data_IF_808379788154
#
_entry.id   IF_808379788154
#
_cell.length_a   1.000
_cell.length_b   1.000
_cell.length_c   1.000
_cell.angle_alpha   90.00
_cell.angle_beta   90.00
_cell.angle_gamma   90.00
#
_symmetry.space_group_name_H-M   'P 1'
#
loop_
_entity.id
_entity.type
_entity.pdbx_description
1 polymer ?
#
# COMPACT_ATOMS: atom_id res chain seq x y z
N UNK A 1 9.57 -14.35 -8.93
CA UNK A 1 9.44 -14.46 -7.09
C UNK A 1 8.84 -15.64 -7.27
N UNK A 2 8.95 -15.88 -6.02
CA UNK A 2 7.98 -16.97 -5.21
C UNK A 2 6.90 -16.51 -5.03
N UNK A 3 5.30 -16.86 -5.36
CA UNK A 3 4.14 -16.82 -4.81
C UNK A 3 3.48 -17.96 -4.42
N UNK A 4 2.98 -17.50 -3.08
CA UNK A 4 2.13 -18.91 -2.66
C UNK A 4 0.79 -18.68 -2.57
N UNK A 5 -0.41 -19.41 -2.53
CA UNK A 5 -1.38 -19.88 -2.56
C UNK A 5 -1.84 -20.24 -0.81
N UNK A 6 -2.75 -19.79 -0.01
CA UNK A 6 -2.93 -20.97 1.16
C UNK A 6 -4.21 -21.31 0.75
N UNK A 7 -5.49 -21.04 0.04
CA UNK A 7 -6.60 -21.88 -0.36
C UNK A 7 -7.10 -21.37 -1.50
N UNK A 8 -7.48 -22.24 -2.38
CA UNK A 8 -7.58 -22.51 -3.34
C UNK A 8 -9.12 -21.05 -3.63
N UNK A 9 -9.95 -21.34 -2.25
CA UNK A 9 -10.97 -20.72 -2.65
C UNK A 9 -11.28 -19.26 -2.57
N UNK A 10 -9.75 -18.53 -2.13
CA UNK A 10 -9.55 -17.12 -2.56
C UNK A 10 -9.24 -16.90 -3.35
N UNK A 11 -9.60 -16.23 -4.33
CA UNK A 11 -9.27 -16.56 -5.69
C UNK A 11 -8.11 -15.49 -5.77
N UNK A 12 -8.06 -13.89 -4.79
CA UNK A 12 -7.20 -12.82 -4.68
C UNK A 12 -6.22 -12.89 -3.62
N UNK A 13 -6.25 -14.40 -2.78
CA UNK A 13 -5.26 -14.49 -1.35
C UNK A 13 -3.97 -14.98 -2.12
N UNK A 14 -3.29 -14.61 -2.98
CA UNK A 14 -1.66 -14.54 -3.45
C UNK A 14 -0.69 -13.89 -2.72
N UNK A 15 0.01 -14.58 -2.20
CA UNK A 15 1.28 -13.74 -1.04
C UNK A 15 2.57 -14.30 -1.50
N UNK A 16 3.02 -12.99 -1.41
CA UNK A 16 4.84 -13.05 -1.57
C UNK A 16 5.64 -14.05 -0.15
N UNK A 17 4.76 -14.02 0.78
CA UNK A 17 5.40 -14.51 1.94
C UNK A 17 4.70 -16.20 2.22
N UNK A 18 5.51 -16.86 2.62
CA UNK A 18 5.18 -18.18 2.71
C UNK A 18 3.80 -18.82 3.94
N UNK A 19 2.80 -18.97 3.63
CA UNK A 19 1.91 -19.20 4.34
C UNK A 19 2.49 -20.54 5.46
N UNK A 20 1.60 -20.76 6.34
CA UNK A 20 1.40 -21.80 7.57
C UNK A 20 0.99 -23.57 6.41
N UNK A 21 0.49 -22.89 5.51
CA UNK A 21 -0.61 -24.17 4.53
C UNK A 21 -0.14 -23.73 3.55
N UNK A 22 0.35 -24.53 2.48
CA UNK A 22 0.49 -24.09 0.64
C UNK A 22 0.06 -25.20 0.08
N UNK A 23 -1.59 -24.35 -0.46
CA UNK A 23 -2.05 -25.14 -1.47
C UNK A 23 -1.27 -25.29 -2.99
N UNK A 24 -0.65 -24.44 -3.19
CA UNK A 24 -0.02 -24.18 -4.67
C UNK A 24 1.25 -22.94 -4.21
N UNK A 25 2.16 -22.92 -5.26
CA UNK A 25 3.11 -21.96 -5.26
C UNK A 25 3.25 -21.40 -6.79
N UNK A 26 3.55 -20.60 -7.42
CA UNK A 26 3.93 -20.45 -8.77
C UNK A 26 5.62 -19.31 -8.51
N UNK A 27 6.01 -19.30 -9.90
CA UNK A 27 7.00 -18.53 -9.92
C UNK A 27 6.67 -17.36 -10.49
N UNK A 28 6.99 -16.09 -10.40
CA UNK A 28 6.61 -15.01 -11.78
C UNK A 28 7.23 -14.28 -11.66
N UNK A 29 8.08 -13.61 -12.99
CA UNK A 29 9.16 -12.36 -13.22
C UNK A 29 8.50 -11.18 -12.22
N UNK A 30 9.74 -10.47 -11.61
CA UNK A 30 9.42 -9.29 -10.84
C UNK A 30 10.39 -8.75 -10.93
N UNK A 31 10.13 -6.82 -11.40
CA UNK A 31 11.21 -5.57 -11.34
C UNK A 31 10.66 -5.23 -10.52
N UNK A 32 11.80 -4.06 -9.68
CA UNK A 32 11.38 -2.55 -9.14
C UNK A 32 10.58 -1.57 -10.42
N UNK A 33 9.92 -1.27 -9.54
CA UNK A 33 9.07 -0.15 -9.82
C UNK A 33 9.56 1.05 -10.99
N UNK A 34 11.20 1.28 -10.72
CA UNK A 34 11.56 1.61 -12.14
C UNK A 34 12.11 1.24 -13.42
N UNK A 35 11.82 0.04 -13.14
CA UNK A 35 11.32 -0.72 -15.06
C UNK A 35 10.42 -1.24 -15.05
N UNK A 36 9.51 -0.85 -14.95
CA UNK A 36 7.80 -1.23 -14.74
C UNK A 36 6.91 -0.13 -15.69
N UNK A 37 7.52 1.59 -15.34
CA UNK A 37 6.79 2.42 -15.60
C UNK A 37 8.12 3.07 -16.39
N UNK A 38 7.29 4.10 -17.15
CA UNK A 38 8.60 5.14 -17.91
C UNK A 38 8.62 6.60 -16.63
N UNK A 39 8.88 7.03 -17.65
CA UNK A 39 9.55 8.34 -16.48
C UNK A 39 7.99 9.19 -16.35
N UNK A 40 7.38 9.34 -17.82
CA UNK A 40 6.34 10.30 -17.73
C UNK A 40 5.01 9.75 -17.57
N UNK A 41 4.78 8.16 -17.08
CA UNK A 41 3.89 7.53 -16.43
C UNK A 41 3.73 8.10 -14.86
N UNK A 42 5.38 7.71 -14.50
CA UNK A 42 5.73 8.24 -13.14
C UNK A 42 5.63 9.60 -12.82
N UNK A 43 5.75 10.56 -13.93
CA UNK A 43 5.71 12.24 -13.34
C UNK A 43 3.91 12.14 -13.73
N UNK A 44 3.54 11.74 -14.40
CA UNK A 44 2.20 12.15 -14.56
C UNK A 44 1.12 11.15 -13.77
N UNK A 45 1.53 10.63 -12.58
CA UNK A 45 0.97 9.96 -11.74
C UNK A 45 0.68 10.15 -10.56
N UNK A 46 -0.79 10.68 -10.34
CA UNK A 46 -1.58 11.20 -9.48
C UNK A 46 -2.00 10.60 -7.93
N UNK A 47 -2.01 9.11 -8.45
CA UNK A 47 -2.09 8.07 -7.61
C UNK A 47 -1.36 6.90 -7.89
N UNK A 48 -1.28 6.29 -6.74
CA UNK A 48 -0.15 4.88 -6.94
C UNK A 48 -1.09 3.84 -5.46
N UNK A 49 -1.23 2.68 -5.95
CA UNK A 49 -1.78 1.85 -5.05
C UNK A 49 -0.74 0.65 -4.71
N UNK A 50 -0.21 0.42 -3.80
CA UNK A 50 0.54 -0.56 -3.58
C UNK A 50 0.03 -1.50 -2.37
N UNK A 51 -0.45 -2.76 -2.98
CA UNK A 51 -1.16 -3.99 -2.11
C UNK A 51 -0.25 -5.11 -2.75
N UNK A 52 0.60 -5.31 -1.86
CA UNK A 52 1.90 -6.41 -2.32
C UNK A 52 1.57 -7.50 -1.90
N UNK A 53 0.71 -7.86 -0.85
CA UNK A 53 0.54 -8.50 0.27
C UNK A 53 2.00 -9.23 1.09
N UNK A 54 2.39 -8.27 1.41
CA UNK A 54 3.57 -8.80 1.98
C UNK A 54 4.82 -7.48 1.66
N UNK A 55 4.54 -7.50 0.35
CA UNK A 55 5.95 -6.74 0.12
C UNK A 55 6.51 -5.35 -0.20
N UNK A 56 5.71 -4.76 0.96
CA UNK A 56 5.14 -3.52 0.43
C UNK A 56 6.46 -2.55 0.98
N UNK A 57 7.11 -3.03 2.42
CA UNK A 57 8.72 -2.68 2.25
C UNK A 57 9.64 -2.87 1.26
N UNK A 58 9.82 -3.71 0.74
CA UNK A 58 10.49 -3.74 -0.84
C UNK A 58 10.19 -3.11 -1.94
N UNK A 59 8.67 -2.23 -2.25
CA UNK A 59 8.30 -1.89 -2.81
C UNK A 59 8.52 -0.36 -2.68
N UNK A 60 8.21 0.02 -1.42
CA UNK A 60 8.42 1.31 -0.81
C UNK A 60 10.32 1.67 -1.12
N UNK A 61 11.27 0.82 -0.88
CA UNK A 61 12.13 0.89 -1.12
C UNK A 61 12.49 1.25 -2.69
N UNK A 62 12.36 -0.06 -3.27
CA UNK A 62 12.11 0.20 -4.61
C UNK A 62 11.87 1.79 -5.28
N UNK A 63 10.47 2.56 -4.92
CA UNK A 63 10.29 3.57 -5.26
C UNK A 63 10.76 4.32 -4.19
N UNK A 64 11.64 4.60 -3.55
CA UNK A 64 11.99 5.53 -2.70
C UNK A 64 12.66 6.85 -3.54
N UNK A 65 13.68 6.22 -4.23
CA UNK A 65 14.55 7.11 -4.93
C UNK A 65 14.08 8.36 -6.39
N UNK A 66 12.30 7.55 -6.47
CA UNK A 66 11.86 8.51 -7.75
C UNK A 66 11.11 8.87 -7.16
N UNK A 67 10.29 9.08 -5.89
CA UNK A 67 9.39 10.11 -4.67
C UNK A 67 9.79 11.88 -5.31
N UNK A 68 10.83 12.14 -5.16
CA UNK A 68 11.01 13.27 -5.95
C UNK A 68 10.82 13.51 -7.48
N UNK A 69 10.68 13.02 -8.03
CA UNK A 69 10.08 12.88 -9.70
C UNK A 69 8.45 12.91 -9.40
N UNK A 70 7.97 12.24 -8.45
CA UNK A 70 6.42 12.35 -8.40
C UNK A 70 6.04 13.78 -8.41
N UNK A 71 4.42 13.67 -8.76
CA UNK A 71 3.83 15.23 -8.91
C UNK A 71 3.71 15.44 -7.37
N UNK A 72 3.64 17.05 -7.16
CA UNK A 72 3.52 17.21 -5.68
C UNK A 72 2.14 17.40 -5.14
N UNK A 73 1.31 16.63 -5.69
CA UNK A 73 -0.02 16.34 -5.41
C UNK A 73 0.05 14.93 -5.36
N UNK A 74 1.06 14.33 -5.70
CA UNK A 74 0.58 12.77 -6.17
C UNK A 74 0.52 12.01 -4.57
N UNK A 75 -0.73 10.84 -4.57
CA UNK A 75 -1.04 10.45 -3.06
C UNK A 75 -0.71 8.73 -3.43
N UNK A 76 -0.16 8.09 -2.49
CA UNK A 76 0.33 6.80 -2.26
C UNK A 76 -1.07 6.05 -1.47
N UNK A 77 -1.00 4.92 -1.98
CA UNK A 77 -2.46 3.98 -1.24
C UNK A 77 -1.44 2.90 -0.95
N UNK A 78 -1.80 2.84 0.73
CA UNK A 78 -0.55 1.71 0.65
C UNK A 78 -1.55 0.89 1.65
N UNK A 79 -1.73 -0.49 1.52
CA UNK A 79 -2.38 -1.68 2.19
C UNK A 79 -1.06 -2.18 3.37
N UNK A 80 -0.97 -1.78 4.75
CA UNK A 80 -0.19 -2.05 5.65
C UNK A 80 -0.64 -3.40 6.63
N UNK A 81 -0.32 -4.29 6.72
CA UNK A 81 -0.28 -5.07 7.73
C UNK A 81 1.01 -5.93 8.27
N UNK A 82 0.87 -5.12 9.56
CA UNK A 82 2.25 -5.27 10.44
C UNK A 82 2.67 -6.83 10.86
N UNK A 83 1.62 -7.86 10.95
CA UNK A 83 1.77 -9.19 10.93
C UNK A 83 2.98 -9.49 9.43
N UNK A 84 2.09 -9.10 8.51
CA UNK A 84 3.05 -10.23 7.36
C UNK A 84 4.15 -9.48 7.32
N UNK A 85 4.53 -8.14 7.31
CA UNK A 85 5.93 -7.79 7.51
C UNK A 85 6.71 -8.32 8.65
N UNK A 86 5.89 -8.26 9.58
CA UNK A 86 7.09 -9.29 10.65
C UNK A 86 8.00 -10.57 10.05
N UNK A 87 6.63 -11.38 9.72
CA UNK A 87 7.24 -12.70 8.77
C UNK A 87 8.13 -12.45 7.98
N UNK A 88 8.35 -11.80 7.09
CA UNK A 88 9.56 -11.09 6.38
C UNK A 88 10.61 -10.33 7.28
N UNK A 89 10.82 -10.28 8.86
CA UNK A 89 11.82 -9.46 9.47
C UNK A 89 11.77 -8.01 9.24
N UNK A 90 10.51 -7.43 8.80
CA UNK A 90 10.22 -6.26 8.60
C UNK A 90 9.24 -5.28 9.64
N UNK A 91 9.83 -4.50 9.54
CA UNK A 91 8.71 -3.37 10.63
C UNK A 91 7.72 -2.34 9.79
N UNK A 92 6.73 -1.86 9.99
CA UNK A 92 5.76 -1.28 9.68
C UNK A 92 6.77 0.37 9.09
N UNK A 93 7.87 0.51 9.90
CA UNK A 93 8.62 1.79 9.65
C UNK A 93 9.98 1.44 8.47
N UNK A 94 9.71 0.18 7.97
CA UNK A 94 10.29 -0.19 6.93
C UNK A 94 9.27 0.44 5.48
N UNK A 95 8.24 0.35 5.93
CA UNK A 95 7.15 1.45 4.82
C UNK A 95 7.31 2.46 4.94
N UNK A 96 7.08 3.00 6.44
CA UNK A 96 6.30 4.53 6.53
C UNK A 96 7.44 5.32 6.51
N UNK A 97 8.96 5.09 6.95
CA UNK A 97 9.56 6.09 7.22
C UNK A 97 10.47 6.80 6.30
N UNK A 98 11.12 6.00 4.82
CA UNK A 98 11.36 6.54 3.47
C UNK A 98 9.96 7.58 3.29
N UNK A 99 8.86 6.96 3.35
CA UNK A 99 7.74 8.14 2.96
C UNK A 99 7.76 9.60 3.39
N UNK A 100 7.79 9.28 5.11
CA UNK A 100 8.14 10.33 6.10
C UNK A 100 9.35 10.92 5.73
N UNK A 101 10.37 10.59 5.57
CA UNK A 101 11.68 11.33 4.80
C UNK A 101 11.24 12.04 3.42
N UNK A 102 10.84 12.07 3.09
CA UNK A 102 10.17 12.32 1.90
C UNK A 102 9.24 13.82 2.03
N UNK A 103 8.19 13.52 3.21
CA UNK A 103 7.68 14.40 3.81
C UNK A 103 5.94 14.33 3.23
N UNK A 104 6.09 13.04 3.16
CA UNK A 104 4.83 12.71 3.03
C UNK A 104 4.35 12.38 4.66
N UNK A 105 2.99 12.81 4.63
CA UNK A 105 2.09 12.50 5.92
C UNK A 105 1.35 11.62 5.86
N UNK A 106 1.10 10.53 7.20
CA UNK A 106 0.17 9.49 6.67
C UNK A 106 -1.27 9.85 6.92
N UNK A 107 -2.43 9.39 6.54
CA UNK A 107 -3.58 9.55 6.84
C UNK A 107 -4.06 7.80 7.16
N UNK A 108 -5.21 7.69 7.67
CA UNK A 108 -5.85 5.99 7.46
C UNK A 108 -7.38 6.78 7.22
N UNK A 109 -7.53 5.65 6.21
CA UNK A 109 -8.78 5.18 5.15
C UNK A 109 -9.72 4.10 6.28
N UNK A 110 -11.19 4.78 6.67
CA UNK A 110 -12.00 3.97 7.26
C UNK A 110 -12.51 3.06 6.57
N UNK A 111 -11.88 1.96 5.85
CA UNK A 111 -12.57 0.44 5.29
C UNK A 111 -12.94 -0.18 5.83
N UNK A 112 -14.51 -0.59 6.06
CA UNK A 112 -15.05 -1.33 6.58
C UNK A 112 -15.45 -2.88 5.71
N UNK A 113 -14.06 -3.39 5.53
CA UNK A 113 -14.08 -4.93 5.03
C UNK A 113 -15.75 -5.82 4.60
N UNK A 114 -16.80 -5.18 5.54
CA UNK A 114 -17.76 -5.90 4.99
C UNK A 114 -18.56 -5.88 4.31
N UNK A 115 -18.82 -6.49 2.93
CA UNK A 115 -19.89 -6.66 1.62
C UNK A 115 -20.90 -5.62 1.49
N UNK A 116 -21.34 -5.92 2.76
CA UNK A 116 -22.91 -4.86 3.03
C UNK A 116 -22.48 -3.01 3.54
N UNK A 117 -21.57 -2.66 3.75
CA UNK A 117 -21.21 -1.43 3.26
C UNK A 117 -20.65 -0.55 2.38
N UNK A 118 -20.20 -1.44 1.09
CA UNK A 118 -19.83 -0.83 -0.18
C UNK A 118 -21.08 -0.66 -0.66
N UNK A 119 -22.54 0.13 -0.64
CA UNK A 119 -22.92 1.07 -1.94
C UNK A 119 -23.16 2.12 -0.48
N UNK A 120 -23.26 2.28 1.00
CA UNK A 120 -23.37 3.40 1.27
C UNK A 120 -21.87 4.09 0.88
N UNK A 121 -20.61 3.66 0.91
CA UNK A 121 -19.55 4.17 0.73
C UNK A 121 -18.84 4.74 0.17
N UNK A 122 -19.63 3.94 -1.51
CA UNK A 122 -19.87 4.53 -2.80
C UNK A 122 -20.08 5.73 -2.80
N UNK A 123 -21.60 6.00 -2.06
CA UNK A 123 -22.68 7.13 -2.13
C UNK A 123 -21.63 8.18 -1.01
N UNK A 124 -21.00 8.07 -0.09
CA UNK A 124 -20.54 9.41 0.57
C UNK A 124 -19.11 8.52 0.73
N UNK A 125 -17.87 8.85 0.32
CA UNK A 125 -16.41 8.14 0.37
C UNK A 125 -16.11 9.73 1.87
N UNK A 126 -15.88 8.44 2.71
CA UNK A 126 -15.35 9.39 4.13
C UNK A 126 -13.96 9.84 3.87
N UNK A 127 -13.35 10.47 4.23
CA UNK A 127 -12.18 11.77 3.78
C UNK A 127 -11.26 11.02 4.79
N UNK A 128 -10.01 10.63 4.28
CA UNK A 128 -8.90 9.95 4.83
C UNK A 128 -8.32 10.85 6.17
N UNK A 129 -8.28 10.40 7.26
CA UNK A 129 -8.37 11.32 8.58
C UNK A 129 -6.51 11.12 9.16
N UNK A 130 -5.92 12.27 9.47
CA UNK A 130 -4.47 12.25 9.40
C UNK A 130 -4.58 11.36 10.64
N UNK A 131 -3.14 10.11 10.54
CA UNK A 131 -3.23 9.42 11.44
C UNK A 131 -1.48 9.78 12.15
N UNK A 132 -1.91 9.28 13.65
CA UNK A 132 -0.70 9.93 13.87
C UNK A 132 0.07 8.75 15.33
N UNK A 133 -1.07 7.75 15.00
CA UNK A 133 -0.62 6.35 16.15
C UNK A 133 0.13 5.53 15.49
N UNK A 134 0.16 4.41 16.19
CA UNK A 134 0.88 3.49 15.55
C UNK A 134 0.01 2.71 14.58
N UNK A 135 0.20 1.75 13.66
CA UNK A 135 -0.35 1.09 12.88
C UNK A 135 0.08 -0.66 13.28
N UNK A 136 -0.90 -1.27 14.23
CA UNK A 136 -1.24 -2.37 15.24
C UNK A 136 -2.20 -3.51 14.12
N UNK A 137 -2.66 -3.10 13.00
CA UNK A 137 -3.85 -4.07 12.17
C UNK A 137 -3.29 -3.70 10.71
N UNK A 138 -3.85 -4.37 9.91
CA UNK A 138 -4.59 -4.14 8.50
C UNK A 138 -4.75 -2.98 8.38
N UNK A 139 -4.70 -2.37 7.71
CA UNK A 139 -4.70 -0.87 7.02
C UNK A 139 -4.32 -0.19 5.85
N UNK A 140 -5.77 0.41 5.37
CA UNK A 140 -5.07 1.67 4.06
C UNK A 140 -4.72 2.27 4.49
N UNK A 141 -3.68 2.96 3.97
CA UNK A 141 -2.89 4.45 4.40
C UNK A 141 -2.82 5.01 3.37
N UNK A 142 -3.23 6.41 3.61
CA UNK A 142 -2.90 7.43 2.60
C UNK A 142 -1.83 8.21 2.85
N UNK A 143 -0.47 7.89 1.82
CA UNK A 143 0.41 8.60 2.13
C UNK A 143 0.13 10.46 1.12
N UNK A 144 0.44 11.68 1.89
CA UNK A 144 -0.13 12.85 0.97
C UNK A 144 0.70 14.03 1.70
N UNK A 145 1.61 14.78 0.87
CA UNK A 145 2.58 15.92 0.89
C UNK A 145 2.07 16.91 1.61
N UNK A 146 0.54 16.61 1.35
CA UNK A 146 -0.79 17.70 2.11
C UNK A 146 -0.36 17.86 3.35
N UNK A 147 -0.34 18.40 4.41
CA UNK A 147 -0.14 18.56 5.58
C UNK A 147 -1.87 19.37 6.06
N UNK A 148 -2.67 18.30 6.38
CA UNK A 148 -4.60 18.69 7.11
C UNK A 148 -4.62 17.73 7.71
N UNK A 149 -5.98 17.98 8.75
CA UNK A 149 -6.32 17.04 9.33
C UNK A 149 -7.28 16.16 8.38
N UNK A 150 -7.78 16.20 7.18
CA UNK A 150 -8.32 15.32 6.28
C UNK A 150 -8.14 15.46 5.27
N UNK A 151 -8.03 14.40 4.31
CA UNK A 151 -7.92 14.58 2.94
C UNK A 151 -9.17 14.08 2.46
N UNK A 152 -9.76 14.95 1.45
CA UNK A 152 -11.00 14.74 0.76
C UNK A 152 -10.84 14.26 -0.41
N UNK A 153 -11.90 12.92 -0.66
CA UNK A 153 -11.80 12.57 -2.09
C UNK A 153 -11.93 13.83 -3.36
N UNK A 154 -10.73 13.58 -4.29
CA UNK A 154 -10.28 14.44 -4.86
C UNK A 154 -10.86 13.78 -6.18
N UNK A 155 -11.61 14.23 -6.85
CA UNK A 155 -12.50 13.88 -8.16
C UNK A 155 -11.08 13.91 -9.51
#
# INVERSE_FOLDING_TARGET
MTFYLERSTNLGGTTAIRPRIVEASFEADAAPLPHLLTEEELAAARLIKLDVEGGEAAAVRGLAPLLPRLRDDAELVIEVTPRLLTKQGQAVDDVLGPLREQGFNVYRLANDYAAASYPAALARPAPAIRWHGPVTEMSDLVLSRTDAATLPPRS
#
